data_IF_625687634830
#
_entry.id   IF_625687634830
#
_cell.length_a   1.000
_cell.length_b   1.000
_cell.length_c   1.000
_cell.angle_alpha   90.00
_cell.angle_beta   90.00
_cell.angle_gamma   90.00
#
_symmetry.space_group_name_H-M   'P 1'
#
loop_
_entity.id
_entity.type
_entity.pdbx_description
1 polymer ?
#
# COMPACT_ATOMS: atom_id res chain seq x y z
N UNK A 1 -27.19 42.15 30.53
CA UNK A 1 -26.30 42.25 30.01
C UNK A 1 -25.26 41.03 29.41
N UNK A 2 -24.83 40.74 28.66
CA UNK A 2 -24.24 39.56 28.44
C UNK A 2 -23.54 38.67 28.96
N UNK A 3 -24.87 37.55 29.06
CA UNK A 3 -24.35 35.97 28.94
C UNK A 3 -23.91 35.15 27.52
N UNK A 4 -22.76 35.74 26.88
CA UNK A 4 -21.96 34.98 25.84
C UNK A 4 -20.73 35.40 26.02
N UNK A 5 -20.13 34.31 26.52
CA UNK A 5 -19.42 33.42 26.52
C UNK A 5 -19.17 32.11 27.21
N UNK A 6 -18.97 31.21 26.29
CA UNK A 6 -18.63 29.57 26.29
C UNK A 6 -19.64 29.09 25.11
N UNK A 7 -19.59 29.02 23.92
CA UNK A 7 -20.63 28.80 22.29
C UNK A 7 -18.96 28.47 21.40
N UNK A 8 -18.14 28.78 21.78
CA UNK A 8 -16.89 28.63 20.68
C UNK A 8 -16.16 27.57 20.54
N UNK A 9 -16.12 26.72 21.78
CA UNK A 9 -15.29 25.38 21.86
C UNK A 9 -15.69 24.20 21.15
N UNK A 10 -16.42 23.99 20.73
CA UNK A 10 -17.42 22.69 20.04
C UNK A 10 -17.18 21.90 19.05
N UNK A 11 -16.48 22.69 18.32
CA UNK A 11 -16.59 22.47 16.55
C UNK A 11 -14.75 21.89 16.10
N UNK A 12 -14.13 21.87 16.74
CA UNK A 12 -12.58 21.90 16.09
C UNK A 12 -11.78 20.25 16.33
N UNK A 13 -12.87 19.30 16.51
CA UNK A 13 -12.37 17.77 16.86
C UNK A 13 -13.06 17.17 15.71
N UNK A 14 -13.51 17.75 14.84
CA UNK A 14 -14.51 16.70 14.20
C UNK A 14 -13.39 16.16 12.88
N UNK A 15 -12.01 16.88 12.71
CA UNK A 15 -11.20 16.37 11.33
C UNK A 15 -10.29 15.41 11.29
N UNK A 16 -9.98 14.32 12.58
CA UNK A 16 -9.20 14.03 12.48
C UNK A 16 -9.05 12.70 12.22
N UNK A 17 -10.27 12.25 12.04
CA UNK A 17 -10.65 10.43 11.39
C UNK A 17 -10.65 9.92 10.15
N UNK A 18 -10.11 11.13 8.96
CA UNK A 18 -9.94 10.51 7.46
C UNK A 18 -8.43 10.99 6.72
N UNK A 19 -7.55 11.13 7.56
CA UNK A 19 -6.40 11.70 7.27
C UNK A 19 -5.93 9.91 6.35
N UNK A 20 -5.88 10.36 4.88
CA UNK A 20 -5.63 9.22 3.91
C UNK A 20 -3.77 9.42 3.76
N UNK A 21 -3.44 8.32 3.58
CA UNK A 21 -1.48 8.46 3.47
C UNK A 21 -1.54 9.77 2.59
N UNK A 22 -0.99 10.22 2.37
CA UNK A 22 0.48 10.75 1.10
C UNK A 22 1.91 10.29 0.71
N UNK A 23 2.16 9.37 1.05
CA UNK A 23 3.47 8.55 1.12
C UNK A 23 2.87 6.55 0.67
N UNK A 24 3.27 6.20 0.04
CA UNK A 24 2.76 4.95 -0.57
C UNK A 24 4.25 4.26 -0.92
N UNK A 25 3.93 3.21 -0.76
CA UNK A 25 5.44 2.04 -1.40
C UNK A 25 4.88 1.35 -2.24
N UNK A 26 5.29 0.76 -3.50
CA UNK A 26 4.77 0.88 -4.94
C UNK A 26 5.16 -0.48 -5.03
N UNK A 27 4.76 -1.66 -5.37
CA UNK A 27 4.91 -3.07 -5.59
C UNK A 27 4.30 -3.10 -7.02
N UNK A 28 5.17 -3.77 -7.78
CA UNK A 28 4.69 -3.78 -9.01
C UNK A 28 4.77 -5.47 -9.84
N UNK A 29 3.39 -5.57 -10.20
CA UNK A 29 3.54 -7.07 -10.70
C UNK A 29 3.34 -7.00 -12.16
N UNK A 30 4.55 -7.12 -12.89
CA UNK A 30 4.87 -7.87 -14.13
C UNK A 30 4.72 -8.82 -14.63
N UNK A 31 4.44 -9.38 -15.86
CA UNK A 31 4.81 -10.48 -16.57
C UNK A 31 5.30 -11.41 -17.03
N UNK A 32 5.87 -12.36 -18.01
CA UNK A 32 6.91 -12.72 -18.77
C UNK A 32 5.88 -13.27 -19.97
N UNK A 33 5.20 -14.37 -19.63
CA UNK A 33 4.09 -14.78 -20.29
C UNK A 33 2.84 -15.11 -19.84
N UNK A 34 1.67 -14.95 -20.40
CA UNK A 34 0.23 -15.70 -19.59
C UNK A 34 -0.09 -15.26 -18.40
N UNK A 35 0.39 -13.53 -17.99
CA UNK A 35 0.01 -13.34 -16.77
C UNK A 35 1.12 -12.59 -15.80
N UNK A 36 0.60 -11.98 -15.10
CA UNK A 36 1.08 -11.58 -13.89
C UNK A 36 1.94 -12.41 -12.39
N UNK A 37 2.89 -12.06 -11.76
CA UNK A 37 2.73 -13.04 -10.77
C UNK A 37 1.95 -13.13 -10.08
N UNK A 38 1.62 -14.44 -8.63
CA UNK A 38 0.29 -14.09 -7.54
C UNK A 38 0.81 -13.03 -6.77
N UNK A 39 -0.53 -12.48 -6.36
CA UNK A 39 0.12 -11.25 -4.97
C UNK A 39 -0.37 -12.09 -3.79
N UNK A 40 -0.16 -13.12 -3.57
CA UNK A 40 -0.44 -13.97 -2.63
C UNK A 40 0.53 -13.74 -1.24
N UNK A 41 1.66 -13.93 -2.22
CA UNK A 41 3.24 -13.86 -0.89
C UNK A 41 3.19 -12.57 -0.43
N UNK A 42 3.03 -11.24 -0.96
CA UNK A 42 3.12 -9.88 -0.35
C UNK A 42 2.09 -9.73 0.13
N UNK A 43 0.87 -10.15 0.06
CA UNK A 43 -0.87 -9.79 0.57
C UNK A 43 -0.48 -10.49 1.70
N UNK A 44 -0.32 -11.94 1.71
CA UNK A 44 0.10 -12.56 3.17
C UNK A 44 0.99 -11.92 4.17
N UNK A 45 2.05 -11.69 3.44
CA UNK A 45 2.88 -10.93 4.76
C UNK A 45 2.25 -9.53 5.20
N UNK A 46 1.89 -8.47 4.30
CA UNK A 46 1.29 -7.29 4.97
C UNK A 46 0.33 -7.44 5.85
N UNK A 47 -0.85 -8.72 5.53
CA UNK A 47 -2.11 -9.04 6.34
C UNK A 47 -0.78 -9.67 8.01
N UNK A 48 0.24 -10.11 8.09
CA UNK A 48 0.92 -10.80 9.00
C UNK A 48 1.99 -9.58 9.86
N UNK A 49 2.21 -9.05 8.75
CA UNK A 49 2.83 -7.42 9.53
C UNK A 49 1.94 -6.36 10.12
N UNK A 50 0.49 -6.56 9.36
CA UNK A 50 -0.40 -5.37 10.13
C UNK A 50 -0.96 -6.31 11.81
N UNK A 51 -1.01 -7.65 11.53
CA UNK A 51 -1.22 -8.07 13.00
C UNK A 51 -0.65 -8.48 13.62
N UNK A 52 0.95 -8.11 13.69
CA UNK A 52 2.41 -8.36 14.40
C UNK A 52 2.58 -7.00 15.17
N UNK A 53 2.16 -5.95 14.11
CA UNK A 53 2.56 -4.31 14.82
C UNK A 53 1.43 -3.87 15.44
N UNK A 54 0.32 -4.69 15.77
CA UNK A 54 -1.44 -4.03 16.13
C UNK A 54 -2.11 -2.84 15.28
N UNK A 55 -1.20 -2.88 13.94
CA UNK A 55 -2.48 -1.92 13.34
C UNK A 55 -3.39 -1.89 13.17
N UNK A 56 -4.12 -0.71 13.41
CA UNK A 56 -5.63 -1.08 13.16
C UNK A 56 -6.31 -1.15 11.75
N UNK A 57 -5.94 -0.24 10.57
CA UNK A 57 -6.06 0.09 9.63
C UNK A 57 -4.44 0.04 9.00
N UNK A 58 -4.49 -0.68 7.50
CA UNK A 58 -3.31 -0.82 6.50
C UNK A 58 -3.79 -0.43 5.32
N UNK A 59 -3.78 0.54 4.40
CA UNK A 59 -3.80 1.29 3.21
C UNK A 59 -3.44 0.66 2.10
N UNK A 60 -3.99 0.05 1.49
CA UNK A 60 -3.79 -0.83 0.47
C UNK A 60 -4.49 -0.38 -0.78
N UNK A 61 -3.90 -0.04 -1.76
CA UNK A 61 -4.65 0.51 -3.18
C UNK A 61 -3.65 -0.99 -4.02
N UNK A 62 -4.39 -0.96 -4.95
CA UNK A 62 -4.40 -1.73 -6.12
C UNK A 62 -5.01 -1.27 -7.43
N UNK A 63 -3.64 -1.47 -8.49
CA UNK A 63 -3.89 -0.39 -9.74
C UNK A 63 -3.90 -1.33 -10.79
N UNK A 64 -5.10 -1.61 -11.39
CA UNK A 64 -4.94 -3.20 -12.64
C UNK A 64 -5.03 -2.65 -13.84
N UNK A 65 -4.55 -3.13 -14.76
CA UNK A 65 -4.87 -2.62 -16.14
C UNK A 65 -3.53 -1.90 -16.67
N UNK A 66 -2.60 -2.50 -16.06
CA UNK A 66 -1.12 -1.72 -16.25
C UNK A 66 -0.26 -2.07 -17.81
N UNK A 67 -1.18 -3.60 -18.13
CA UNK A 67 -0.32 -3.88 -19.38
C UNK A 67 -1.21 -4.79 -19.88
N UNK A 68 -0.83 -5.94 -20.98
CA UNK A 68 -1.37 -7.05 -21.88
C UNK A 68 -1.94 -8.02 -21.30
N UNK A 69 -1.36 -8.49 -20.06
CA UNK A 69 -1.58 -9.78 -19.61
C UNK A 69 -1.92 -9.62 -18.05
N UNK A 70 -2.55 -8.50 -17.91
CA UNK A 70 -3.31 -8.11 -16.34
C UNK A 70 -1.97 -7.85 -15.32
N UNK A 71 -1.29 -7.09 -15.77
CA UNK A 71 -0.49 -6.79 -14.79
C UNK A 71 -0.87 -5.30 -14.05
N UNK A 72 -0.20 -5.35 -12.51
CA UNK A 72 -0.89 -4.69 -12.06
C UNK A 72 0.19 -3.98 -10.73
N UNK A 73 -0.12 -2.59 -10.25
CA UNK A 73 0.51 -2.62 -9.04
C UNK A 73 -0.04 -2.30 -7.72
N UNK A 74 0.49 -3.12 -6.46
CA UNK A 74 0.19 -2.72 -5.03
C UNK A 74 0.57 -1.65 -4.66
N UNK A 75 -0.23 -0.63 -3.69
CA UNK A 75 0.18 0.67 -3.40
C UNK A 75 0.06 0.63 -1.40
N UNK A 76 0.99 0.96 -0.70
CA UNK A 76 0.93 0.55 0.37
C UNK A 76 1.07 1.68 0.95
N UNK A 77 0.14 2.16 1.84
CA UNK A 77 0.16 3.49 2.77
C UNK A 77 0.96 3.28 4.09
N UNK A 78 1.97 4.54 4.13
CA UNK A 78 3.35 4.13 5.22
C UNK A 78 2.92 5.66 6.52
N UNK A 79 2.64 6.34 6.16
CA UNK A 79 3.03 7.45 7.04
C UNK A 79 1.96 7.45 8.36
N UNK A 80 1.41 6.56 8.95
CA UNK A 80 0.90 6.34 10.04
C UNK A 80 1.83 5.73 10.94
N UNK A 81 3.12 4.68 9.58
CA UNK A 81 3.76 3.88 10.76
C UNK A 81 4.67 4.61 11.21
N UNK A 82 5.79 4.47 12.33
CA UNK A 82 6.67 4.79 13.09
C UNK A 82 7.84 4.45 12.10
N UNK A 83 9.20 5.26 12.56
CA UNK A 83 10.06 4.99 11.18
C UNK A 83 10.66 3.69 11.38
N UNK A 84 10.77 2.96 13.04
CA UNK A 84 10.90 1.54 12.86
C UNK A 84 10.11 0.31 12.41
N UNK A 85 8.17 0.84 12.58
CA UNK A 85 7.98 -0.10 11.92
C UNK A 85 7.54 0.14 10.05
N UNK A 86 7.86 1.68 9.82
CA UNK A 86 8.66 1.41 8.06
C UNK A 86 9.87 0.55 7.64
N UNK A 87 10.87 1.08 8.80
CA UNK A 87 12.06 0.37 8.16
C UNK A 87 11.45 -1.93 7.95
N UNK A 88 11.00 -2.13 9.23
CA UNK A 88 10.92 -3.27 8.95
C UNK A 88 9.84 -4.15 7.65
N UNK A 89 8.60 -2.67 8.10
CA UNK A 89 7.51 -3.08 6.74
C UNK A 89 8.68 -3.28 5.52
N UNK A 90 9.42 -2.38 4.64
CA UNK A 90 10.56 -2.45 3.49
C UNK A 90 11.09 -3.41 3.91
N UNK A 91 11.83 -4.52 4.41
CA UNK A 91 12.91 -5.35 4.99
C UNK A 91 12.33 -6.68 4.73
N UNK A 92 10.91 -6.16 4.96
CA UNK A 92 10.32 -8.05 4.86
C UNK A 92 9.20 -7.83 3.28
N UNK A 93 9.23 -6.81 2.51
CA UNK A 93 9.01 -6.61 1.57
C UNK A 93 9.92 -6.80 0.26
N UNK A 94 10.97 -6.19 0.67
CA UNK A 94 11.84 -7.07 0.08
C UNK A 94 12.42 -8.63 0.29
N UNK A 95 12.43 -8.95 1.71
CA UNK A 95 12.25 -10.18 1.57
C UNK A 95 10.82 -11.55 0.76
N UNK A 96 9.59 -10.71 0.70
CA UNK A 96 8.39 -11.12 0.13
C UNK A 96 8.40 -11.21 -1.33
N UNK A 97 9.17 -9.99 -1.90
CA UNK A 97 9.72 -10.11 -3.58
C UNK A 97 10.51 -10.98 -3.60
N UNK A 98 11.81 -10.77 -3.19
CA UNK A 98 13.03 -11.95 -3.33
C UNK A 98 12.52 -13.34 -3.52
N UNK A 99 11.93 -14.25 -2.51
CA UNK A 99 11.66 -15.13 -2.25
C UNK A 99 10.69 -15.72 -3.37
N UNK A 100 9.47 -14.57 -3.72
CA UNK A 100 8.68 -14.81 -4.88
C UNK A 100 9.54 -15.22 -6.30
N UNK A 101 10.50 -14.06 -6.71
CA UNK A 101 11.48 -14.08 -7.65
C UNK A 101 12.40 -15.33 -7.66
N UNK A 102 12.94 -15.15 -6.97
CA UNK A 102 13.83 -16.51 -6.69
C UNK A 102 13.21 -18.00 -7.11
N UNK A 103 12.53 -18.32 -6.03
CA UNK A 103 11.25 -19.39 -6.15
C UNK A 103 10.45 -19.54 -7.59
N UNK A 104 10.22 -19.05 -8.57
CA UNK A 104 9.90 -18.35 -9.51
C UNK A 104 10.04 -19.43 -10.52
N UNK A 105 9.16 -20.29 -11.62
CA UNK A 105 9.59 -20.63 -12.60
C UNK A 105 9.67 -19.74 -13.50
N UNK A 106 11.47 -19.27 -14.33
CA UNK A 106 11.65 -18.08 -14.52
C UNK A 106 10.84 -17.98 -16.18
N UNK A 107 10.27 -18.84 -16.89
CA UNK A 107 9.64 -19.08 -18.33
C UNK A 107 8.29 -18.80 -18.18
N UNK A 108 7.51 -18.74 -17.48
CA UNK A 108 6.20 -18.94 -17.18
C UNK A 108 5.54 -18.28 -16.54
N UNK A 109 6.07 -17.71 -15.24
CA UNK A 109 5.59 -17.25 -14.04
C UNK A 109 6.06 -15.82 -13.63
N UNK A 110 4.98 -14.38 -13.72
CA UNK A 110 5.66 -12.54 -13.87
C UNK A 110 6.81 -12.67 -12.94
N UNK A 111 7.51 -11.50 -12.40
CA UNK A 111 7.83 -11.00 -11.95
C UNK A 111 7.58 -9.89 -10.54
N UNK A 112 7.68 -9.70 -9.66
CA UNK A 112 7.87 -8.67 -8.34
C UNK A 112 9.23 -7.53 -9.46
N UNK A 113 8.03 -6.07 -8.27
CA UNK A 113 9.87 -5.24 -8.69
C UNK A 113 8.90 -4.62 -7.38
N UNK A 114 9.86 -4.28 -6.65
CA UNK A 114 10.05 -3.43 -5.47
C UNK A 114 11.33 -2.88 -5.43
N UNK A 115 11.24 -0.86 -5.19
CA UNK A 115 12.24 -0.30 -4.90
C UNK A 115 11.29 0.50 -3.64
N UNK A 116 12.38 0.41 -2.48
CA UNK A 116 12.14 1.44 -1.36
C UNK A 116 11.93 2.87 -1.57
N UNK A 117 12.93 3.53 -2.76
CA UNK A 117 12.87 4.89 -2.45
C UNK A 117 12.07 5.11 -3.51
N UNK A 118 10.99 4.37 -4.27
CA UNK A 118 10.42 4.64 -5.89
C UNK A 118 8.72 4.99 -4.50
N UNK A 119 8.59 6.31 -3.99
CA UNK A 119 7.29 5.99 -3.34
C UNK A 119 6.80 7.24 -4.49
N UNK A 120 5.76 6.78 -4.44
CA UNK A 120 4.22 7.30 -4.60
C UNK A 120 3.52 7.96 -3.69
N UNK A 121 3.24 9.15 -4.64
CA UNK A 121 2.73 9.97 -3.77
C UNK A 121 0.90 10.05 -3.90
N UNK A 122 0.21 10.32 -3.21
CA UNK A 122 -1.45 10.62 -3.30
C UNK A 122 -1.76 11.25 -4.35
N UNK A 123 -1.08 12.18 -4.53
CA UNK A 123 -1.95 13.07 -5.50
C UNK A 123 -1.84 12.43 -7.11
N UNK A 124 -0.64 11.58 -7.28
CA UNK A 124 -0.21 11.09 -8.66
C UNK A 124 -1.09 9.78 -8.46
N UNK A 125 -1.86 8.93 -7.25
CA UNK A 125 -3.11 7.92 -7.19
C UNK A 125 -4.05 8.31 -7.66
N UNK A 126 -4.80 9.99 -7.07
CA UNK A 126 -5.93 10.25 -7.57
C UNK A 126 -6.44 10.34 -8.97
N UNK A 127 -5.50 10.31 -9.87
CA UNK A 127 -5.61 10.45 -10.81
C UNK A 127 -5.38 9.22 -11.73
N UNK A 128 -4.97 8.37 -10.86
CA UNK A 128 -4.98 7.20 -11.58
C UNK A 128 -6.24 6.46 -12.59
N UNK A 129 -5.86 5.78 -13.35
CA UNK A 129 -6.95 5.11 -13.49
C UNK A 129 -6.55 3.70 -13.30
N UNK A 130 -8.50 2.79 -12.90
CA UNK A 130 -8.72 1.35 -12.41
C UNK A 130 -7.50 1.42 -10.87
N UNK A 131 -7.08 2.47 -10.56
CA UNK A 131 -7.21 2.01 -8.61
C UNK A 131 -8.29 2.52 -8.11
N UNK A 132 -8.42 1.23 -6.99
CA UNK A 132 -8.82 0.18 -6.42
C UNK A 132 -8.54 0.33 -4.61
N UNK A 133 -9.32 0.04 -3.70
CA UNK A 133 -8.82 -0.14 -2.21
C UNK A 133 -9.26 -1.22 -2.56
N UNK A 134 -7.97 -1.92 -1.94
CA UNK A 134 -7.78 -3.80 -1.96
C UNK A 134 -8.76 -4.20 -0.90
N UNK A 135 -10.22 -4.47 -1.07
CA UNK A 135 -10.42 -5.37 0.13
C UNK A 135 -10.93 -6.89 0.40
N UNK A 136 -9.98 -7.76 0.81
CA UNK A 136 -9.80 -9.19 0.94
C UNK A 136 -9.38 -9.62 2.42
#
# INVERSE_FOLDING_TARGET
MKKVLSAGALFCFALFFSQKNQNYLKISYASVCCGPASEKPVISYLKEFKRKNQIRSLEILMQKGLGKEGEFNIYVGTDFLSINQRSRLIRGLNAAVSNQNNGRKQESNGMLHFDSADIAHQQDLVNAKNLTIYKK
#
